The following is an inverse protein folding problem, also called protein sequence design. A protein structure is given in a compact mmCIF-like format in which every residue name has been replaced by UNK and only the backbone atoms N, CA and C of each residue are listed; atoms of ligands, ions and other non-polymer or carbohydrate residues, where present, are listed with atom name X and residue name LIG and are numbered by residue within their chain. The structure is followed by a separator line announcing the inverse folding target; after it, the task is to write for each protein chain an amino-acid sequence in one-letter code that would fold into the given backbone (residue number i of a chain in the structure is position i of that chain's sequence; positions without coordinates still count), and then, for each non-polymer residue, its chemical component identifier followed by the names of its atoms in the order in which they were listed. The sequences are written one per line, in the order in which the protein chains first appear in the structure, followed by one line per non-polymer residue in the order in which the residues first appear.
data_IF_746012630338
#
_entry.id   IF_746012630338
#
_cell.length_a   1.000
_cell.length_b   1.000
_cell.length_c   1.000
_cell.angle_alpha   90.00
_cell.angle_beta   90.00
_cell.angle_gamma   90.00
#
_symmetry.space_group_name_H-M   'P 1'
#
loop_
_entity.id
_entity.type
_entity.pdbx_description
1 polymer ?
#
# COMPACT_ATOMS: atom_id res chain seq x y z
N UNK A 1 -2.03 -4.43 18.97
CA UNK A 1 -2.96 -4.88 18.22
C UNK A 1 -3.29 -5.24 16.88
N UNK A 2 -2.36 -3.97 16.42
CA UNK A 2 -2.53 -3.95 14.88
C UNK A 2 -0.85 -4.94 14.08
N UNK A 3 0.18 -5.46 14.35
CA UNK A 3 1.09 -6.10 14.48
C UNK A 3 0.46 -7.36 13.93
N UNK A 4 -0.76 -7.90 14.56
CA UNK A 4 -1.34 -9.28 14.23
C UNK A 4 -2.38 -8.82 13.16
N UNK A 5 -2.77 -7.82 12.79
CA UNK A 5 -3.69 -7.55 11.64
C UNK A 5 -2.67 -7.10 10.63
N UNK A 6 -1.67 -6.90 10.32
CA UNK A 6 -0.93 -6.70 9.63
C UNK A 6 -0.10 -8.04 8.80
N UNK A 7 0.37 -9.02 9.60
CA UNK A 7 0.60 -10.26 9.10
C UNK A 7 -0.61 -11.49 8.97
N UNK A 8 -2.08 -11.02 9.74
CA UNK A 8 -3.27 -12.15 8.56
C UNK A 8 -3.16 -11.47 7.68
N UNK A 9 -3.01 -10.21 7.50
CA UNK A 9 -3.45 -9.53 5.77
C UNK A 9 -2.31 -9.86 4.71
N UNK A 10 -0.84 -9.50 5.19
CA UNK A 10 0.31 -10.13 4.63
C UNK A 10 0.52 -11.89 4.15
N UNK A 11 -0.73 -12.33 4.59
CA UNK A 11 -0.80 -14.25 4.75
C UNK A 11 -1.18 -14.23 2.81
N UNK A 12 -1.59 -13.00 2.12
CA UNK A 12 -2.32 -13.17 0.66
C UNK A 12 -1.06 -12.63 -0.10
N UNK A 13 -0.38 -12.18 0.28
CA UNK A 13 1.18 -11.68 -0.18
C UNK A 13 2.24 -12.25 -0.36
N UNK A 14 2.91 -12.81 -1.74
CA UNK A 14 3.75 -13.40 -1.93
C UNK A 14 5.23 -12.84 -2.43
N UNK A 15 6.83 -12.12 -2.18
CA UNK A 15 7.54 -11.19 -2.55
C UNK A 15 8.42 -12.49 -3.95
N UNK A 16 8.37 -12.11 -4.89
CA UNK A 16 9.35 -13.26 -6.31
C UNK A 16 9.98 -12.02 -6.78
N UNK A 17 11.30 -12.40 -6.94
CA UNK A 17 12.30 -11.59 -7.58
C UNK A 17 11.89 -10.09 -7.13
N UNK A 18 12.14 -9.70 -6.09
CA UNK A 18 11.88 -8.05 -5.42
C UNK A 18 10.45 -7.20 -5.87
N UNK A 19 9.40 -8.73 -7.07
CA UNK A 19 7.96 -8.42 -6.59
C UNK A 19 6.80 -8.27 -5.86
N UNK A 20 6.17 -7.54 -5.67
CA UNK A 20 5.39 -8.08 -4.29
C UNK A 20 3.69 -8.34 -5.47
N UNK A 21 3.12 -9.59 -4.99
CA UNK A 21 2.11 -10.10 -5.40
C UNK A 21 1.20 -9.89 -4.56
N UNK A 22 -0.33 -10.11 -4.83
CA UNK A 22 -1.08 -10.33 -4.10
C UNK A 22 -1.74 -12.15 -4.82
N UNK A 23 -2.03 -13.07 -3.98
CA UNK A 23 -2.28 -14.00 -3.81
C UNK A 23 -4.00 -14.18 -4.05
N UNK A 24 -4.80 -14.23 -4.83
CA UNK A 24 -5.86 -14.49 -5.08
C UNK A 24 -5.98 -16.24 -4.87
N UNK A 25 -6.86 -16.77 -3.88
CA UNK A 25 -7.57 -18.08 -4.05
C UNK A 25 -8.95 -17.98 -5.01
N UNK A 26 -8.94 -18.81 -6.15
CA UNK A 26 -9.94 -19.72 -6.83
C UNK A 26 -10.43 -20.66 -5.77
N UNK A 27 -11.94 -20.10 -5.53
CA UNK A 27 -12.72 -21.60 -4.80
C UNK A 27 -12.60 -22.75 -6.10
N UNK A 28 -12.19 -23.37 -5.62
CA UNK A 28 -12.51 -24.93 -6.40
C UNK A 28 -11.03 -25.24 -7.50
N UNK A 29 -9.95 -24.86 -7.12
CA UNK A 29 -8.59 -24.98 -7.32
C UNK A 29 -7.49 -24.79 -6.49
N UNK A 30 -7.04 -26.00 -6.30
CA UNK A 30 -5.37 -25.73 -5.80
C UNK A 30 -4.41 -24.23 -6.26
N UNK A 31 -5.04 -23.49 -6.75
CA UNK A 31 -4.13 -22.64 -7.82
C UNK A 31 -4.10 -21.23 -7.31
N UNK A 32 -3.33 -20.77 -7.17
CA UNK A 32 -3.18 -19.34 -6.50
C UNK A 32 -3.52 -18.21 -8.00
N UNK A 33 -4.10 -17.32 -8.27
CA UNK A 33 -3.82 -16.43 -9.53
C UNK A 33 -2.72 -15.28 -8.59
N UNK A 34 -1.78 -14.96 -9.43
CA UNK A 34 -0.65 -14.13 -8.75
C UNK A 34 -0.59 -12.81 -9.45
N UNK A 35 -1.49 -11.73 -8.57
CA UNK A 35 -1.66 -10.58 -9.12
C UNK A 35 -0.31 -9.28 -8.68
N UNK A 36 0.41 -8.74 -9.89
CA UNK A 36 1.25 -8.16 -9.49
C UNK A 36 0.98 -6.80 -8.60
N UNK A 37 1.55 -6.50 -7.24
CA UNK A 37 0.90 -5.57 -6.62
C UNK A 37 1.61 -4.30 -7.14
N UNK A 38 0.56 -3.14 -7.42
CA UNK A 38 1.40 -1.49 -8.36
C UNK A 38 1.16 -0.44 -6.68
N UNK A 39 2.73 -0.68 -6.35
CA UNK A 39 2.82 0.62 -5.10
C UNK A 39 2.37 1.88 -5.54
N UNK A 40 3.73 2.24 -6.48
CA UNK A 40 3.42 3.93 -7.39
C UNK A 40 2.51 4.12 -7.85
N UNK A 41 1.85 5.33 -7.23
CA UNK A 41 0.70 5.91 -8.30
C UNK A 41 1.19 6.70 -9.56
N UNK A 42 2.03 6.82 -10.10
CA UNK A 42 2.39 7.01 -11.67
C UNK A 42 2.37 5.80 -12.60
N UNK A 43 2.92 4.18 -11.47
CA UNK A 43 2.82 2.95 -12.74
C UNK A 43 1.27 2.89 -12.60
N UNK A 44 0.59 3.03 -11.98
CA UNK A 44 -0.89 2.72 -11.40
C UNK A 44 -2.01 3.69 -12.66
N UNK A 45 -1.28 4.71 -12.91
CA UNK A 45 -1.77 5.95 -13.98
C UNK A 45 -1.79 4.96 -15.11
N UNK A 46 -0.35 4.79 -15.92
CA UNK A 46 0.45 4.29 -16.40
C UNK A 46 -0.62 2.99 -17.14
N UNK A 47 -1.11 2.30 -16.54
CA UNK A 47 -1.56 0.71 -16.19
C UNK A 47 -3.14 1.19 -16.67
N UNK A 48 -3.74 2.30 -16.11
CA UNK A 48 -4.85 2.62 -16.12
C UNK A 48 -5.31 3.07 -17.44
N UNK A 49 -3.81 4.55 -18.15
CA UNK A 49 -3.70 4.79 -19.71
C UNK A 49 -4.00 3.82 -20.47
N UNK A 50 -3.18 2.58 -19.84
CA UNK A 50 -2.77 1.55 -21.60
C UNK A 50 -4.29 0.53 -21.01
N UNK A 51 -4.49 0.28 -20.13
CA UNK A 51 -6.17 -0.53 -20.04
C UNK A 51 -7.12 0.46 -20.85
N UNK A 52 -7.26 1.79 -20.83
CA UNK A 52 -8.33 2.56 -21.18
C UNK A 52 -8.34 2.56 -22.26
N UNK A 53 -6.98 3.23 -23.34
CA UNK A 53 -7.06 3.19 -24.56
C UNK A 53 -6.70 2.14 -25.71
N UNK A 54 -8.00 1.61 -25.86
CA UNK A 54 -7.64 0.40 -26.94
C UNK A 54 -6.43 0.82 -27.88
N UNK A 55 -5.22 -0.26 -28.50
CA UNK A 55 -4.57 0.05 -29.73
C UNK A 55 -5.18 0.85 -30.77
N UNK A 56 -6.38 0.54 -31.50
CA UNK A 56 -7.55 1.17 -32.50
C UNK A 56 -8.36 2.60 -31.96
N UNK A 57 -7.37 2.83 -30.59
CA UNK A 57 -7.81 3.94 -30.73
C UNK A 57 -9.36 4.46 -29.96
N UNK A 58 -10.08 3.59 -29.38
CA UNK A 58 -11.22 3.27 -28.74
C UNK A 58 -11.04 3.03 -27.10
N UNK A 59 -11.62 4.43 -26.43
CA UNK A 59 -12.03 4.50 -25.20
C UNK A 59 -13.03 3.30 -24.50
N UNK A 60 -12.22 2.60 -23.78
CA UNK A 60 -13.20 1.17 -22.77
C UNK A 60 -13.81 1.85 -22.05
N UNK A 61 -14.86 1.10 -21.67
CA UNK A 61 -15.69 1.14 -20.39
C UNK A 61 -14.97 1.29 -19.17
N UNK A 62 -15.70 1.84 -17.84
CA UNK A 62 -15.23 1.58 -16.25
C UNK A 62 -15.23 -0.02 -16.00
N UNK A 63 -15.74 -0.53 -16.63
CA UNK A 63 -16.16 -2.12 -16.49
C UNK A 63 -14.72 -2.88 -17.16
N UNK A 64 -14.69 -3.17 -18.61
CA UNK A 64 -13.36 -3.42 -19.38
C UNK A 64 -11.99 -3.12 -19.03
N UNK A 65 -12.03 -1.29 -18.35
CA UNK A 65 -10.94 -1.20 -17.96
C UNK A 65 -10.38 -1.78 -16.82
N UNK A 66 -11.40 -2.20 -16.00
CA UNK A 66 -11.31 -2.56 -14.44
C UNK A 66 -10.56 -4.28 -14.76
N UNK A 67 -11.84 -4.80 -15.53
CA UNK A 67 -11.56 -6.33 -15.60
C UNK A 67 -10.00 -6.75 -16.39
N UNK A 68 -9.40 -5.80 -17.57
CA UNK A 68 -8.47 -5.86 -17.96
C UNK A 68 -7.28 -5.88 -16.76
N UNK A 69 -7.20 -4.89 -16.15
CA UNK A 69 -5.94 -4.76 -14.85
C UNK A 69 -5.94 -5.53 -13.71
N UNK A 70 -7.33 -5.88 -13.70
CA UNK A 70 -7.67 -6.96 -11.93
C UNK A 70 -6.67 -8.35 -12.67
N UNK A 71 -7.04 -8.42 -13.70
CA UNK A 71 -6.24 -9.99 -14.40
C UNK A 71 -5.38 -9.98 -13.78
N UNK A 72 -4.32 -8.69 -13.35
CA UNK A 72 -2.84 -8.87 -13.64
C UNK A 72 -2.33 -8.36 -12.93
N UNK A 73 -3.04 -6.95 -12.16
CA UNK A 73 -2.45 -6.28 -11.24
C UNK A 73 -3.68 -5.75 -9.70
N UNK A 74 -2.97 -5.44 -9.09
CA UNK A 74 -3.64 -5.84 -7.63
C UNK A 74 -3.11 -3.99 -7.28
N UNK A 75 -4.10 -3.58 -6.59
CA UNK A 75 -3.64 -2.30 -5.30
C UNK A 75 -5.53 -2.20 -4.70
N UNK A 76 -5.19 -1.58 -3.60
CA UNK A 76 -6.69 -1.25 -2.65
C UNK A 76 -7.04 0.27 -3.71
N UNK A 77 -8.28 -0.19 -3.88
CA UNK A 77 -9.41 0.83 -4.26
C UNK A 77 -8.87 1.14 -6.10
N UNK A 78 -8.45 -0.08 -6.41
CA UNK A 78 -8.20 -0.18 -7.98
C UNK A 78 -9.67 0.29 -8.93
N UNK A 79 -10.77 -0.13 -8.62
CA UNK A 79 -11.97 0.35 -9.32
C UNK A 79 -11.95 2.03 -8.67
N UNK A 80 -12.09 2.11 -7.70
CA UNK A 80 -12.20 3.79 -7.68
C UNK A 80 -11.37 4.24 -8.57
N UNK A 81 -10.36 4.57 -8.65
CA UNK A 81 -8.95 5.01 -9.55
C UNK A 81 -9.29 4.89 -10.89
N UNK A 82 -9.77 3.68 -10.83
CA UNK A 82 -10.48 3.88 -12.95
C UNK A 82 -11.49 4.36 -13.08
N UNK A 83 -12.61 4.79 -11.95
CA UNK A 83 -13.49 5.41 -12.36
C UNK A 83 -13.42 6.95 -12.33
N UNK A 84 -12.48 7.17 -11.78
CA UNK A 84 -11.56 8.98 -11.23
C UNK A 84 -11.11 9.16 -12.34
N UNK A 85 -10.40 8.14 -13.37
CA UNK A 85 -9.41 8.47 -14.40
C UNK A 85 -10.34 8.96 -15.29
N UNK A 86 -11.63 8.11 -15.63
CA UNK A 86 -12.27 7.91 -16.69
C UNK A 86 -12.79 9.10 -17.13
N UNK A 87 -13.66 9.64 -15.94
CA UNK A 87 -14.08 10.75 -15.32
C UNK A 87 -13.46 11.95 -15.77
N UNK A 88 -12.24 12.05 -15.64
CA UNK A 88 -10.97 13.26 -16.13
C UNK A 88 -10.95 12.94 -17.48
N UNK A 89 -11.21 11.81 -17.95
CA UNK A 89 -10.98 11.58 -19.84
C UNK A 89 -11.69 12.48 -20.77
N UNK A 90 -10.96 13.76 -21.08
CA UNK A 90 -11.80 14.27 -22.29
C UNK A 90 -12.83 13.45 -23.00
N UNK A 91 -12.22 12.68 -23.99
CA UNK A 91 -13.11 12.21 -25.14
C UNK A 91 -14.37 11.20 -24.37
N UNK A 92 -13.98 10.52 -23.15
CA UNK A 92 -15.53 10.49 -22.48
C UNK A 92 -16.16 11.32 -22.14
N UNK A 93 -15.61 12.24 -21.18
CA UNK A 93 -16.66 13.53 -20.88
C UNK A 93 -17.54 13.88 -21.94
N UNK A 94 -16.58 14.20 -23.24
CA UNK A 94 -17.00 15.06 -24.17
C UNK A 94 -18.31 14.16 -24.96
N UNK A 95 -18.20 12.25 -24.91
CA UNK A 95 -18.72 11.64 -25.86
C UNK A 95 -20.79 11.49 -24.82
N UNK A 96 -19.93 11.74 -23.69
CA UNK A 96 -21.35 11.67 -22.04
C UNK A 96 -22.39 12.63 -22.52
N UNK A 97 -21.23 14.14 -22.37
CA UNK A 97 -22.37 15.49 -22.86
C UNK A 97 -22.99 15.54 -24.15
N UNK A 98 -22.30 14.78 -25.16
CA UNK A 98 -23.20 15.02 -26.41
C UNK A 98 -24.56 14.24 -26.12
N UNK A 99 -24.31 12.86 -25.83
CA UNK A 99 -25.41 12.09 -25.28
C UNK A 99 -26.40 12.71 -24.11
N UNK A 100 -26.60 13.31 -24.03
CA UNK A 100 -27.27 14.15 -22.47
C UNK A 100 -27.92 15.51 -23.51
N UNK A 101 -28.16 15.89 -24.95
CA UNK A 101 -28.73 17.19 -25.76
C UNK A 101 -30.00 16.36 -25.71
N UNK A 102 -30.41 17.47 -24.57
CA UNK A 102 -32.26 16.78 -24.78
C UNK A 102 -32.83 17.43 -26.32
N UNK A 103 -33.87 17.12 -26.99
CA UNK A 103 -34.31 17.83 -27.87
C UNK A 103 -36.00 18.55 -27.34
N UNK A 104 -35.18 19.64 -27.82
CA UNK A 104 -36.58 21.08 -27.50
C UNK A 104 -36.52 21.74 -28.43
N UNK A 105 -37.73 22.10 -28.48
CA UNK A 105 -38.59 23.32 -29.54
C UNK A 105 -38.57 22.89 -31.61
N UNK A 106 -39.44 22.43 -31.64
CA UNK A 106 -40.53 22.59 -33.00
C UNK A 106 -41.47 22.64 -32.58
N UNK A 107 -42.17 23.65 -31.69
CA UNK A 107 -43.89 23.52 -31.84
C UNK A 107 -44.62 24.33 -33.10
N UNK A 108 -45.43 23.41 -33.72
CA UNK A 108 -45.81 23.93 -34.65
C UNK A 108 -46.68 22.78 -35.56
N UNK A 109 -48.27 22.70 -34.98
CA UNK A 109 -49.20 21.95 -35.26
C UNK A 109 -49.58 21.73 -36.21
N UNK A 110 -49.95 20.03 -36.30
CA UNK A 110 -51.42 19.92 -37.20
C UNK A 110 -51.97 18.37 -36.61
N UNK A 111 -53.09 18.46 -37.28
CA UNK A 111 -54.06 17.42 -36.17
C UNK A 111 -53.90 16.41 -36.82
N UNK A 112 -54.35 14.77 -36.14
CA UNK A 112 -54.69 13.71 -37.06
C UNK A 112 -54.14 12.61 -37.13
N UNK A 113 -55.14 11.46 -36.14
CA UNK A 113 -55.04 10.66 -37.01
C UNK A 113 -54.54 9.16 -36.08
N UNK A 114 -55.41 8.40 -35.33
CA UNK A 114 -55.02 7.19 -34.35
C UNK A 114 -54.09 6.16 -35.14
N UNK A 115 -53.13 5.48 -34.19
CA UNK A 115 -52.99 4.03 -33.98
C UNK A 115 -52.33 3.57 -32.78
N UNK A 116 -53.20 2.71 -32.00
CA UNK A 116 -52.33 1.86 -30.82
C UNK A 116 -51.29 1.13 -31.01
N UNK A 117 -51.10 0.98 -29.23
CA UNK A 117 -50.40 0.02 -28.90
C UNK A 117 -48.90 -0.32 -28.42
N UNK A 118 -48.47 0.50 -27.64
CA UNK A 118 -47.76 -0.53 -26.57
C UNK A 118 -47.33 0.26 -25.06
N UNK A 119 -47.73 -0.70 -23.65
CA UNK A 119 -47.72 -0.10 -22.43
C UNK A 119 -46.27 -0.76 -22.33
N UNK A 120 -45.33 0.50 -21.88
CA UNK A 120 -44.17 0.19 -21.01
C UNK A 120 -44.12 1.41 -19.87
N UNK A 121 -43.66 0.90 -18.73
CA UNK A 121 -43.79 1.91 -17.68
C UNK A 121 -42.70 2.59 -17.35
N UNK A 122 -42.40 3.52 -17.03
CA UNK A 122 -41.71 4.48 -16.40
C UNK A 122 -41.26 4.33 -15.09
N UNK A 123 -40.28 5.05 -14.51
CA UNK A 123 -39.60 4.94 -12.66
C UNK A 123 -38.44 3.88 -12.62
N UNK A 124 -37.72 4.27 -11.69
CA UNK A 124 -37.02 5.32 -11.87
C UNK A 124 -35.50 4.86 -11.03
N UNK A 125 -34.63 6.01 -11.49
CA UNK A 125 -32.95 5.20 -11.35
C UNK A 125 -33.16 5.51 -9.50
N UNK A 126 -32.61 3.94 -9.03
CA UNK A 126 -32.55 3.29 -8.16
C UNK A 126 -30.95 3.71 -7.62
N UNK A 127 -31.11 3.90 -6.38
CA UNK A 127 -29.80 4.47 -5.28
C UNK A 127 -29.20 3.08 -5.18
N UNK A 128 -28.14 2.50 -5.98
CA UNK A 128 -27.48 1.11 -5.15
C UNK A 128 -26.20 1.99 -3.97
N UNK A 129 -26.49 2.16 -2.95
CA UNK A 129 -26.14 1.93 -2.12
C UNK A 129 -26.05 0.20 -1.74
N UNK A 130 -24.60 -0.24 -1.73
CA UNK A 130 -24.15 -1.42 -1.56
C UNK A 130 -22.71 -1.63 -0.67
N UNK A 131 -23.44 -2.26 0.44
CA UNK A 131 -22.59 -2.02 1.65
C UNK A 131 -20.91 -2.90 1.43
N UNK A 132 -20.16 -2.35 2.09
CA UNK A 132 -18.47 -2.88 2.75
C UNK A 132 -18.62 -3.92 3.33
N UNK A 133 -18.78 -5.13 2.58
CA UNK A 133 -18.40 -6.71 2.71
C UNK A 133 -17.08 -6.93 3.09
N UNK A 134 -16.22 -6.68 4.55
CA UNK A 134 -15.61 -6.82 4.63
C UNK A 134 -15.08 -8.35 5.31
N UNK A 135 -14.49 -9.09 4.14
CA UNK A 135 -14.12 -10.65 4.43
C UNK A 135 -12.70 -10.74 5.27
N UNK A 136 -13.64 -10.89 6.17
CA UNK A 136 -12.42 -11.50 7.54
C UNK A 136 -12.34 -13.07 7.59
N UNK A 137 -11.13 -13.20 7.07
CA UNK A 137 -11.01 -15.31 7.87
C UNK A 137 -10.88 -15.37 8.92
N UNK A 138 -11.89 -15.18 9.96
CA UNK A 138 -11.84 -16.44 11.23
C UNK A 138 -12.20 -17.69 10.49
N UNK A 139 -11.64 -18.50 10.28
CA UNK A 139 -11.46 -19.68 11.43
C UNK A 139 -10.87 -20.92 10.87
N UNK A 140 -9.93 -21.20 11.95
CA UNK A 140 -9.33 -22.81 12.29
C UNK A 140 -9.55 -24.05 11.34
N UNK A 141 -8.85 -25.04 10.85
CA UNK A 141 -8.03 -26.32 11.02
C UNK A 141 -6.74 -26.36 11.33
N UNK A 142 -6.02 -26.54 12.47
CA UNK A 142 -4.83 -27.62 12.27
C UNK A 142 -4.89 -28.68 11.45
N UNK A 143 -3.67 -29.47 11.25
CA UNK A 143 -3.50 -30.32 11.10
C UNK A 143 -1.58 -30.65 10.75
N UNK A 144 -1.05 -30.95 11.76
CA UNK A 144 0.42 -31.30 11.84
C UNK A 144 0.97 -32.65 11.34
N UNK A 145 1.72 -32.75 10.43
CA UNK A 145 2.56 -34.02 10.37
C UNK A 145 3.96 -33.68 9.71
N UNK A 146 4.90 -34.84 10.38
CA UNK A 146 6.15 -34.78 10.44
C UNK A 146 6.82 -35.45 9.19
N UNK A 147 8.57 -34.74 9.03
CA UNK A 147 9.37 -34.75 8.28
C UNK A 147 9.65 -35.44 7.16
N UNK A 148 10.23 -35.02 5.99
CA UNK A 148 11.33 -36.17 5.59
C UNK A 148 12.54 -34.80 5.45
N UNK A 149 13.80 -35.43 6.05
CA UNK A 149 14.98 -35.03 5.77
C UNK A 149 16.10 -35.17 4.18
N UNK A 150 16.47 -34.90 3.31
CA UNK A 150 17.29 -34.87 2.70
C UNK A 150 18.44 -33.81 2.73
N UNK A 151 19.91 -34.28 2.92
CA UNK A 151 21.09 -33.60 2.79
C UNK A 151 21.50 -33.55 1.37
N UNK A 152 22.05 -32.23 1.25
CA UNK A 152 23.34 -32.73 0.55
C UNK A 152 24.15 -31.46 0.64
N UNK A 153 25.57 -31.50 0.82
CA UNK A 153 26.28 -30.12 0.87
C UNK A 153 27.59 -29.99 0.22
N UNK A 154 27.97 -28.34 -0.09
CA UNK A 154 28.52 -28.43 -0.88
C UNK A 154 28.96 -26.51 -0.42
N UNK A 155 30.48 -26.39 -0.82
CA UNK A 155 31.01 -25.77 0.36
C UNK A 155 31.26 -24.36 -0.49
N UNK A 156 31.29 -23.22 -0.40
CA UNK A 156 31.86 -21.83 -0.98
C UNK A 156 31.14 -20.96 0.09
N UNK A 157 31.97 -20.01 0.75
CA UNK A 157 32.41 -19.06 0.56
C UNK A 157 31.77 -17.98 1.92
N UNK A 158 32.81 -17.61 2.91
CA UNK A 158 32.17 -16.89 4.33
C UNK A 158 31.80 -15.30 4.22
N UNK A 159 30.43 -14.96 3.69
CA UNK A 159 30.40 -13.79 4.12
C UNK A 159 29.50 -13.56 4.97
N UNK A 160 29.87 -12.99 6.35
CA UNK A 160 29.07 -13.35 7.48
C UNK A 160 27.03 -13.00 7.61
N UNK A 161 27.14 -14.12 7.62
CA UNK A 161 25.97 -14.29 7.55
C UNK A 161 25.04 -13.60 8.72
N UNK A 162 23.70 -12.77 8.57
CA UNK A 162 23.17 -11.80 9.33
C UNK A 162 22.51 -12.84 10.13
N UNK A 163 22.82 -12.84 11.69
CA UNK A 163 22.39 -13.48 12.40
C UNK A 163 20.80 -13.84 12.26
N UNK A 164 20.13 -14.60 11.87
CA UNK A 164 18.60 -14.72 11.58
C UNK A 164 18.08 -14.36 12.97
N UNK A 165 17.73 -13.26 14.10
CA UNK A 165 17.32 -13.36 15.14
C UNK A 165 15.53 -13.80 15.54
N UNK A 166 15.93 -14.84 15.24
CA UNK A 166 14.20 -15.59 15.66
C UNK A 166 13.39 -14.41 17.15
N UNK A 167 12.55 -13.48 16.53
CA UNK A 167 11.71 -13.21 16.84
C UNK A 167 10.23 -13.64 16.86
N UNK A 168 9.74 -14.12 18.63
CA UNK A 168 8.48 -14.77 18.58
C UNK A 168 7.30 -14.08 18.23
N UNK A 169 6.05 -15.14 18.02
CA UNK A 169 5.20 -14.83 17.94
C UNK A 169 4.70 -13.49 18.54
N UNK A 170 4.92 -13.05 20.02
CA UNK A 170 4.81 -11.97 20.19
C UNK A 170 5.70 -11.25 20.68
N UNK A 171 6.25 -10.81 19.38
CA UNK A 171 7.51 -9.68 19.62
C UNK A 171 8.94 -10.16 20.49
N UNK A 172 8.82 -11.22 20.96
CA UNK A 172 9.94 -11.17 22.16
C UNK A 172 11.34 -11.66 21.39
N UNK A 173 12.56 -11.00 21.41
CA UNK A 173 13.62 -11.51 21.07
C UNK A 173 14.25 -12.12 22.46
N UNK A 174 13.91 -13.68 21.88
CA UNK A 174 14.49 -14.75 23.20
C UNK A 174 16.39 -15.01 22.42
N UNK A 175 17.21 -14.09 22.32
CA UNK A 175 18.96 -13.91 22.86
C UNK A 175 18.91 -13.16 23.94
N UNK A 176 19.42 -14.63 24.83
CA UNK A 176 19.95 -13.65 25.76
C UNK A 176 21.51 -14.53 25.73
N UNK A 177 21.98 -13.20 25.01
CA UNK A 177 23.36 -12.77 25.08
C UNK A 177 23.71 -12.59 26.06
N UNK A 178 25.22 -12.94 26.79
CA UNK A 178 25.43 -12.12 27.67
C UNK A 178 26.31 -10.40 27.00
N UNK A 179 25.78 -9.55 27.80
CA UNK A 179 26.41 -8.13 27.39
C UNK A 179 25.45 -7.85 25.97
N UNK A 180 24.56 -8.30 25.96
CA UNK A 180 23.73 -8.24 24.92
C UNK A 180 23.35 -6.13 24.56
N UNK A 181 23.28 -5.40 26.21
CA UNK A 181 22.44 -4.48 25.33
C UNK A 181 24.27 -3.49 25.10
N UNK A 182 25.17 -4.06 25.45
CA UNK A 182 26.63 -3.21 25.56
C UNK A 182 26.78 -3.78 23.80
N UNK A 183 26.72 -4.75 23.49
CA UNK A 183 26.68 -4.96 21.83
C UNK A 183 25.72 -4.09 21.23
N UNK A 184 24.45 -3.74 21.28
CA UNK A 184 23.48 -3.35 21.08
C UNK A 184 24.04 -1.87 21.14
N UNK A 185 24.25 -1.38 21.69
CA UNK A 185 24.78 0.12 21.96
C UNK A 185 25.83 0.28 21.04
N UNK A 186 27.15 -0.51 21.19
CA UNK A 186 28.34 -0.61 20.00
C UNK A 186 27.82 -0.95 18.66
N UNK A 187 26.71 -1.56 18.13
CA UNK A 187 26.57 -1.78 17.12
C UNK A 187 25.54 -0.45 16.23
N UNK A 188 24.38 0.08 17.41
CA UNK A 188 23.74 1.72 17.37
C UNK A 188 24.65 2.64 16.78
N UNK A 189 26.18 2.93 17.71
CA UNK A 189 27.40 4.06 17.26
C UNK A 189 27.83 3.68 16.59
N UNK A 190 28.42 2.21 16.00
CA UNK A 190 28.68 1.60 14.55
C UNK A 190 27.79 2.08 12.99
N UNK A 191 26.32 1.96 13.14
CA UNK A 191 25.34 2.64 12.36
C UNK A 191 26.10 4.54 12.26
N UNK A 192 25.72 4.80 13.49
CA UNK A 192 26.03 6.20 13.45
C UNK A 192 27.09 6.74 12.77
N UNK A 193 28.28 6.58 13.39
CA UNK A 193 29.39 6.35 12.54
C UNK A 193 29.51 6.37 10.84
N UNK A 194 28.26 5.47 10.73
CA UNK A 194 28.58 5.07 8.79
C UNK A 194 27.18 5.98 8.65
N UNK A 195 26.63 7.01 9.28
CA UNK A 195 25.28 7.58 8.43
C UNK A 195 24.29 6.67 8.21
N UNK A 196 24.15 5.46 9.11
CA UNK A 196 22.91 4.33 8.55
C UNK A 196 22.33 4.43 9.72
N UNK A 197 20.78 4.46 9.04
CA UNK A 197 19.69 4.64 9.77
C UNK A 197 19.20 6.37 10.46
N UNK A 198 20.28 6.89 10.31
CA UNK A 198 20.02 8.25 10.93
C UNK A 198 19.03 9.14 10.34
N UNK A 199 17.99 9.15 11.53
CA UNK A 199 16.48 9.87 10.89
C UNK A 199 17.05 11.64 11.36
N UNK A 200 17.39 11.76 11.75
CA UNK A 200 17.54 13.38 12.23
C UNK A 200 19.06 13.51 11.83
N UNK A 201 19.24 15.15 11.51
CA UNK A 201 21.00 15.81 11.98
C UNK A 201 20.67 16.81 12.46
N UNK A 202 21.34 17.15 13.45
CA UNK A 202 21.19 18.23 14.41
C UNK A 202 22.47 19.04 14.10
N UNK A 203 22.23 20.28 14.09
CA UNK A 203 22.82 21.42 13.45
C UNK A 203 23.65 22.22 15.23
N UNK A 204 24.58 22.34 15.40
CA UNK A 204 25.36 22.49 16.72
C UNK A 204 26.75 23.60 16.61
N UNK A 205 26.29 24.63 17.06
CA UNK A 205 27.62 25.95 16.54
C UNK A 205 27.71 25.70 15.01
N UNK A 206 26.66 25.23 14.27
CA UNK A 206 27.07 25.35 12.55
C UNK A 206 27.43 24.63 11.81
N UNK A 207 27.90 23.17 12.97
CA UNK A 207 28.61 21.94 12.33
C UNK A 207 27.10 20.84 12.50
N UNK A 208 27.02 20.18 11.28
CA UNK A 208 26.21 18.76 11.40
C UNK A 208 26.70 17.66 11.55
N UNK A 209 25.74 16.68 12.72
CA UNK A 209 25.59 15.75 13.15
C UNK A 209 24.39 15.10 13.34
N UNK A 210 24.59 13.95 11.97
CA UNK A 210 23.83 12.79 12.08
C UNK A 210 23.57 11.92 13.02
N UNK A 211 22.08 11.34 13.49
CA UNK A 211 21.64 10.68 15.11
C UNK A 211 20.93 9.87 14.74
N UNK A 212 20.51 9.16 15.87
CA UNK A 212 19.58 8.30 15.95
C UNK A 212 18.15 8.89 16.44
N UNK A 213 17.11 9.30 16.39
CA UNK A 213 15.81 9.91 17.05
C UNK A 213 15.81 8.94 18.52
N UNK A 214 15.56 8.07 18.07
CA UNK A 214 15.04 7.18 18.76
C UNK A 214 16.08 6.55 19.99
N UNK A 215 17.49 6.77 20.04
CA UNK A 215 18.39 7.02 20.58
C UNK A 215 18.20 8.31 21.57
N UNK A 216 18.36 9.40 20.71
CA UNK A 216 18.25 10.83 21.73
C UNK A 216 17.33 10.31 22.74
N UNK A 217 15.85 10.06 22.01
CA UNK A 217 14.45 10.09 22.90
C UNK A 217 14.61 9.19 24.25
N UNK A 218 15.53 8.01 24.07
CA UNK A 218 15.67 7.11 24.98
C UNK A 218 16.46 7.17 26.51
N UNK A 219 17.23 8.71 25.83
CA UNK A 219 18.45 8.87 26.91
C UNK A 219 18.40 10.60 27.24
N UNK A 220 17.22 11.42 26.60
CA UNK A 220 17.17 12.50 27.30
C UNK A 220 15.90 12.82 27.10
N UNK A 221 15.08 13.76 28.53
CA UNK A 221 13.80 14.07 28.14
C UNK A 221 13.83 15.07 27.32
N UNK A 222 14.58 16.38 27.12
CA UNK A 222 14.66 17.28 26.30
C UNK A 222 14.20 16.77 24.78
N UNK A 223 15.24 15.73 24.55
CA UNK A 223 14.86 15.37 23.18
C UNK A 223 13.77 14.62 22.63
N UNK A 224 13.31 13.66 23.96
CA UNK A 224 11.86 13.17 23.79
C UNK A 224 10.85 14.14 23.52
N UNK A 225 10.51 15.45 24.18
CA UNK A 225 9.55 16.22 24.56
C UNK A 225 9.77 16.58 23.17
N UNK A 226 11.45 17.12 22.98
CA UNK A 226 11.41 18.27 21.32
C UNK A 226 10.73 17.59 20.54
N UNK A 227 10.76 16.11 20.22
CA UNK A 227 10.39 15.26 19.11
C UNK A 227 9.05 14.97 19.10
N UNK A 228 8.28 14.90 20.37
CA UNK A 228 7.36 14.84 20.39
C UNK A 228 6.11 15.94 20.57
N UNK A 229 6.54 17.04 21.03
CA UNK A 229 5.48 18.19 21.04
C UNK A 229 6.13 18.86 19.81
N UNK A 230 7.39 19.51 19.29
CA UNK A 230 7.39 20.31 17.67
C UNK A 230 6.76 19.52 16.35
N UNK A 231 5.95 18.51 16.78
CA UNK A 231 6.02 17.69 15.19
C UNK A 231 7.06 17.25 14.34
N UNK A 232 8.30 17.40 15.49
CA UNK A 232 9.70 16.78 14.80
C UNK A 232 10.36 15.37 14.66
N UNK A 233 8.73 14.52 15.06
CA UNK A 233 8.66 13.42 14.76
C UNK A 233 8.64 13.05 13.03
N UNK A 234 8.43 14.19 12.26
CA UNK A 234 8.29 14.31 11.16
C UNK A 234 9.63 15.24 10.10
N UNK A 235 10.06 15.65 10.84
CA UNK A 235 11.32 16.52 10.09
C UNK A 235 12.45 16.17 10.05
N UNK A 236 13.57 16.08 9.96
CA UNK A 236 15.04 15.27 9.26
C UNK A 236 15.82 15.98 9.99
N UNK A 237 15.36 17.25 9.81
CA UNK A 237 16.22 18.45 10.39
C UNK A 237 15.85 18.86 12.18
N UNK A 238 17.26 19.56 12.95
CA UNK A 238 16.53 20.12 14.13
C UNK A 238 17.82 20.74 14.41
N UNK A 239 17.55 22.00 14.48
CA UNK A 239 18.83 23.01 14.85
C UNK A 239 18.30 23.05 16.27
N UNK A 240 19.35 22.70 16.68
CA UNK A 240 19.78 22.32 18.25
C UNK A 240 21.02 23.47 19.02
N UNK A 241 20.47 24.64 19.97
CA UNK A 241 21.13 25.23 20.09
C UNK A 241 21.51 24.91 21.43
N UNK A 242 22.79 24.24 21.85
CA UNK A 242 23.66 23.24 22.77
C UNK A 242 24.35 24.66 23.79
N UNK A 243 24.24 26.28 23.03
CA UNK A 243 25.47 26.57 23.60
C UNK A 243 24.92 27.35 25.69
N UNK A 244 24.10 26.78 26.07
CA UNK A 244 24.36 26.78 27.25
C UNK A 244 23.80 25.84 28.35
N UNK A 245 24.08 25.15 29.04
CA UNK A 245 23.85 24.59 30.35
C UNK A 245 25.39 23.96 30.75
N UNK A 246 26.17 24.80 31.15
CA UNK A 246 27.49 24.89 31.68
C UNK A 246 26.91 25.20 33.23
N UNK A 247 26.47 23.76 34.01
CA UNK A 247 25.66 24.05 35.10
C UNK A 247 25.35 22.38 35.94
N UNK A 248 26.43 22.12 36.37
CA UNK A 248 26.21 21.44 37.74
C UNK A 248 27.23 19.90 37.41
#
# INVERSE_FOLDING_TARGET
NAKRKIRKAAACYVVRDGTLYYQRRQKGLDEFTELEVVLQAARRRELIDEAHVAPGGEHQTQQQTWDSISQKYWWRGILKQVKDYIRECSQCREKQERGRGWPEEAAGQVLGGRRGRRRGAASPNTENEEDDEEDDPETLQSQSFDTLKQRSARAAQSVAKHELVFVDSKGVVKQFLPKHGQTMLEKLNQQRLSGQFCDITLLIEGEEYRAHKAVLAACSDYFSELFIEKGAISSHEAVVDLSGESGF
#
